data_IF_882658170334
#
_entry.id   IF_882658170334
#
_cell.length_a   1.000
_cell.length_b   1.000
_cell.length_c   1.000
_cell.angle_alpha   90.00
_cell.angle_beta   90.00
_cell.angle_gamma   90.00
#
_symmetry.space_group_name_H-M   'P 1'
#
loop_
_entity.id
_entity.type
_entity.pdbx_description
1 polymer ?
#
# COMPACT_ATOMS: atom_id res chain seq x y z
N UNK A 1 -4.86 -14.24 -64.79
CA UNK A 1 -5.13 -14.20 -64.02
C UNK A 1 -4.65 -12.59 -63.01
N UNK A 2 -5.92 -12.42 -62.69
CA UNK A 2 -6.05 -10.85 -61.87
C UNK A 2 -5.84 -10.99 -60.48
N UNK A 3 -4.60 -10.11 -60.12
CA UNK A 3 -4.01 -10.06 -58.66
C UNK A 3 -4.89 -9.13 -58.03
N UNK A 4 -6.04 -9.51 -57.10
CA UNK A 4 -6.14 -8.52 -56.30
C UNK A 4 -5.70 -8.09 -55.00
N UNK A 5 -5.49 -7.26 -55.11
CA UNK A 5 -4.33 -6.56 -53.96
C UNK A 5 -5.18 -5.87 -53.15
N UNK A 6 -5.75 -5.96 -52.12
CA UNK A 6 -6.80 -5.40 -50.85
C UNK A 6 -5.72 -4.30 -50.54
N UNK A 7 -6.92 -3.24 -50.58
CA UNK A 7 -6.54 -2.32 -50.14
C UNK A 7 -6.80 -1.52 -48.57
N UNK A 8 -6.00 -1.98 -47.82
CA UNK A 8 -6.82 -1.89 -46.16
C UNK A 8 -6.45 -0.58 -46.08
N UNK A 9 -7.73 0.10 -45.41
CA UNK A 9 -7.86 1.46 -45.30
C UNK A 9 -7.64 1.55 -43.79
N UNK A 10 -6.60 2.07 -43.09
CA UNK A 10 -6.92 2.34 -41.52
C UNK A 10 -7.04 3.54 -41.20
N UNK A 11 -8.58 3.54 -41.18
CA UNK A 11 -9.45 4.79 -40.35
C UNK A 11 -8.84 5.22 -38.86
N UNK A 12 -8.06 6.27 -38.90
CA UNK A 12 -7.62 6.38 -37.51
C UNK A 12 -8.87 7.07 -36.42
N UNK A 13 -9.17 6.35 -36.05
CA UNK A 13 -10.24 6.83 -35.04
C UNK A 13 -9.81 8.49 -34.45
N UNK A 14 -11.08 9.29 -34.43
CA UNK A 14 -10.72 10.82 -34.39
C UNK A 14 -10.60 10.50 -32.70
N UNK A 15 -9.84 10.56 -32.61
CA UNK A 15 -9.65 10.64 -30.69
C UNK A 15 -10.39 12.06 -30.15
N UNK A 16 -11.37 12.30 -29.51
CA UNK A 16 -12.35 13.00 -28.64
C UNK A 16 -10.50 14.32 -28.10
N UNK A 17 -10.37 15.41 -28.43
CA UNK A 17 -9.61 16.39 -28.19
C UNK A 17 -9.71 16.60 -26.69
N UNK A 18 -8.58 15.96 -25.69
CA UNK A 18 -8.78 15.92 -24.13
C UNK A 18 -9.02 16.84 -23.75
N UNK A 19 -10.24 16.75 -23.47
CA UNK A 19 -10.42 18.25 -22.47
C UNK A 19 -9.90 17.81 -21.24
N UNK A 20 -8.98 18.79 -20.75
CA UNK A 20 -7.88 19.19 -20.04
C UNK A 20 -8.60 18.97 -18.07
N UNK A 21 -9.46 18.18 -17.99
CA UNK A 21 -9.55 17.73 -16.53
C UNK A 21 -9.27 16.98 -15.74
N UNK A 22 -8.52 17.83 -15.21
CA UNK A 22 -7.43 17.52 -13.72
C UNK A 22 -7.82 16.36 -13.47
N UNK A 23 -7.32 15.18 -13.63
CA UNK A 23 -7.70 13.92 -13.20
C UNK A 23 -7.02 13.76 -11.65
N UNK A 24 -7.67 13.57 -11.25
CA UNK A 24 -8.21 12.80 -9.70
C UNK A 24 -6.50 12.39 -9.55
N UNK A 25 -5.45 12.84 -8.89
CA UNK A 25 -4.53 12.25 -9.07
C UNK A 25 -4.60 10.69 -7.60
N UNK A 26 -4.16 9.75 -7.65
CA UNK A 26 -4.41 8.52 -6.68
C UNK A 26 -3.60 8.70 -5.53
N UNK A 27 -3.79 8.63 -4.52
CA UNK A 27 -3.85 8.51 -2.81
C UNK A 27 -2.20 7.62 -2.83
N UNK A 28 -1.55 8.08 -2.02
CA UNK A 28 -0.29 7.30 -2.06
C UNK A 28 -0.42 6.06 -1.03
N UNK A 29 -0.01 5.19 -1.47
CA UNK A 29 0.05 3.68 -0.71
C UNK A 29 1.02 4.02 0.67
N UNK A 30 1.07 3.34 1.81
CA UNK A 30 1.96 2.91 2.56
C UNK A 30 2.91 2.84 1.94
N UNK A 31 3.21 1.70 1.38
CA UNK A 31 5.16 1.61 0.59
C UNK A 31 5.01 3.19 -0.36
N UNK A 32 4.62 3.37 -0.64
CA UNK A 32 4.99 4.60 -1.56
C UNK A 32 5.40 6.18 -0.44
N UNK A 33 4.78 5.98 0.73
CA UNK A 33 5.19 7.08 2.07
C UNK A 33 6.13 6.24 2.99
N UNK A 34 6.32 5.13 2.90
CA UNK A 34 7.47 4.05 3.39
C UNK A 34 8.83 4.68 2.74
N UNK A 35 9.03 4.54 1.05
CA UNK A 35 9.62 4.97 0.42
C UNK A 35 10.18 6.79 0.23
N UNK A 36 9.09 7.45 0.59
CA UNK A 36 9.33 8.97 0.37
C UNK A 36 10.58 9.16 2.04
N UNK A 37 9.84 8.46 3.24
CA UNK A 37 10.87 8.68 4.02
C UNK A 37 12.38 8.23 4.41
N UNK A 38 12.46 7.30 3.49
CA UNK A 38 13.71 6.47 2.86
C UNK A 38 14.41 7.65 2.19
N UNK A 39 13.79 8.24 1.36
CA UNK A 39 14.63 9.37 0.18
C UNK A 39 15.82 9.55 1.41
N UNK A 40 15.98 10.55 2.26
CA UNK A 40 16.45 11.07 3.31
C UNK A 40 17.67 10.64 3.37
N UNK A 41 17.84 9.01 2.88
CA UNK A 41 18.84 8.26 3.28
C UNK A 41 19.65 7.62 1.69
N UNK A 42 19.37 8.28 0.68
CA UNK A 42 19.43 7.63 -0.44
C UNK A 42 21.12 7.90 -0.66
N UNK A 43 21.97 7.34 -1.42
CA UNK A 43 22.90 7.52 -1.82
C UNK A 43 23.35 8.52 -2.68
N UNK A 44 24.08 9.74 -3.17
CA UNK A 44 24.84 10.33 -4.07
C UNK A 44 24.65 9.70 -5.43
N UNK A 45 24.03 10.43 -6.85
CA UNK A 45 24.44 9.71 -7.57
C UNK A 45 23.40 8.45 -7.77
N UNK A 46 23.08 7.84 -7.27
CA UNK A 46 22.06 6.51 -7.10
C UNK A 46 20.54 6.85 -7.87
N UNK A 47 20.80 6.04 -9.46
CA UNK A 47 19.08 6.14 -9.80
C UNK A 47 18.06 5.58 -9.17
N UNK A 48 17.18 6.59 -9.55
CA UNK A 48 16.06 6.17 -8.83
C UNK A 48 14.98 4.73 -9.13
N UNK A 49 15.42 4.28 -9.79
CA UNK A 49 15.10 2.95 -10.93
C UNK A 49 15.69 1.92 -9.41
N UNK A 50 17.52 1.79 -9.24
CA UNK A 50 18.04 1.07 -8.39
C UNK A 50 17.50 1.50 -6.95
N UNK A 51 17.28 2.57 -6.49
CA UNK A 51 17.00 3.17 -5.34
C UNK A 51 15.80 2.03 -5.00
N UNK A 52 14.67 2.18 -6.01
CA UNK A 52 13.01 1.56 -5.90
C UNK A 52 13.13 0.05 -5.42
N UNK A 53 14.22 -0.12 -6.12
CA UNK A 53 14.25 -1.58 -6.10
C UNK A 53 14.73 -2.09 -4.72
N UNK A 54 16.24 -1.60 -4.02
CA UNK A 54 16.67 -1.69 -3.05
C UNK A 54 15.56 -1.39 -1.57
N UNK A 55 14.81 0.09 -1.54
CA UNK A 55 13.82 -0.27 -0.77
C UNK A 55 12.71 -1.19 -1.06
N UNK A 56 11.97 -1.40 -2.18
CA UNK A 56 11.05 -2.84 -2.12
C UNK A 56 11.94 -4.13 -1.76
N UNK A 57 12.92 -4.15 -1.60
CA UNK A 57 13.76 -5.11 -0.99
C UNK A 57 13.64 -5.31 0.32
N UNK A 58 14.24 -3.87 1.10
CA UNK A 58 13.96 -3.39 2.64
C UNK A 58 12.38 -3.66 3.35
N UNK A 59 12.11 -2.90 2.34
CA UNK A 59 10.40 -2.83 2.43
C UNK A 59 9.94 -4.60 3.30
N UNK A 60 10.21 -5.59 2.29
CA UNK A 60 9.52 -6.93 2.63
C UNK A 60 10.35 -7.66 3.58
N UNK A 61 11.84 -7.22 4.16
CA UNK A 61 12.28 -7.89 5.03
C UNK A 61 12.22 -6.80 6.51
N UNK A 62 11.30 -5.93 6.32
CA UNK A 62 10.81 -5.35 7.70
C UNK A 62 9.99 -6.41 8.74
N UNK A 63 10.39 -6.45 9.76
CA UNK A 63 9.54 -6.92 10.34
C UNK A 63 7.85 -6.73 10.56
N UNK A 64 7.50 -7.64 11.27
CA UNK A 64 5.72 -7.60 11.46
C UNK A 64 5.07 -6.29 12.53
N UNK A 65 6.26 -6.20 13.08
CA UNK A 65 6.20 -4.88 14.78
C UNK A 65 6.41 -3.65 13.72
N UNK A 66 7.15 -3.46 12.60
CA UNK A 66 7.54 -2.05 11.85
C UNK A 66 6.88 -1.63 11.27
N UNK A 67 6.21 -2.73 10.32
CA UNK A 67 5.06 -2.76 9.52
C UNK A 67 3.73 -2.36 9.79
N UNK A 68 3.58 -2.98 11.37
CA UNK A 68 2.28 -2.15 11.97
C UNK A 68 2.36 -0.54 12.82
N UNK A 69 3.17 -0.73 12.61
CA UNK A 69 3.85 0.76 13.30
C UNK A 69 3.30 1.57 11.71
N UNK A 70 4.13 1.09 10.60
CA UNK A 70 4.04 2.12 9.75
C UNK A 70 2.46 2.38 8.71
N UNK A 71 1.90 1.04 9.12
CA UNK A 71 0.75 1.03 9.19
C UNK A 71 -0.67 1.59 9.90
N UNK A 72 -0.23 2.00 11.07
CA UNK A 72 -0.78 2.40 12.03
C UNK A 72 -0.46 4.98 11.80
N UNK A 73 0.52 4.81 11.77
CA UNK A 73 0.88 5.77 10.79
C UNK A 73 0.28 6.53 9.43
N UNK A 74 0.34 5.46 8.62
CA UNK A 74 -0.66 5.53 7.50
C UNK A 74 -1.95 6.06 7.79
N UNK A 75 -2.78 5.37 9.00
CA UNK A 75 -4.18 5.65 8.70
C UNK A 75 -4.38 7.07 9.60
N UNK A 76 -3.43 7.26 10.46
CA UNK A 76 -3.57 8.51 10.95
C UNK A 76 -3.30 9.92 9.85
N UNK A 77 -2.60 9.79 9.21
CA UNK A 77 -2.07 10.58 7.82
C UNK A 77 -3.49 10.52 7.24
N UNK A 78 -3.74 9.24 6.96
CA UNK A 78 -5.20 9.20 5.95
C UNK A 78 -6.07 10.03 6.37
N UNK A 79 -6.76 9.65 7.90
CA UNK A 79 -7.47 10.01 8.71
C UNK A 79 -7.78 11.55 8.72
N UNK A 80 -6.77 12.32 8.76
CA UNK A 80 -6.43 13.79 9.08
C UNK A 80 -6.29 14.42 7.44
N UNK A 81 -6.15 13.67 6.51
CA UNK A 81 -6.36 14.06 4.85
C UNK A 81 -7.75 14.39 4.56
N UNK A 82 -8.86 13.36 5.27
CA UNK A 82 -9.95 13.38 5.14
C UNK A 82 -10.71 14.94 6.20
N UNK A 83 -10.32 14.80 6.95
CA UNK A 83 -10.51 15.89 7.90
C UNK A 83 -10.28 17.53 7.35
N UNK A 84 -8.80 17.62 6.97
CA UNK A 84 -8.83 18.80 6.12
C UNK A 84 -9.30 19.15 4.63
N UNK A 85 -10.19 18.25 3.92
CA UNK A 85 -10.57 18.30 2.95
C UNK A 85 -12.26 18.85 3.01
N UNK A 86 -12.41 18.71 3.94
CA UNK A 86 -14.27 19.49 4.51
C UNK A 86 -13.85 20.93 4.81
N UNK A 87 -12.53 21.64 5.25
CA UNK A 87 -12.67 22.71 5.24
C UNK A 87 -12.85 23.74 4.10
N UNK A 88 -12.28 23.10 3.21
CA UNK A 88 -11.47 23.98 1.61
C UNK A 88 -12.82 23.70 0.63
N UNK A 89 -13.77 24.40 0.76
CA UNK A 89 -15.60 23.47 0.13
C UNK A 89 -15.24 23.59 -1.58
N UNK A 90 -15.39 22.40 -1.49
CA UNK A 90 -15.81 21.75 -2.73
C UNK A 90 -16.35 20.29 -2.59
N UNK A 91 -17.72 19.69 -2.19
CA UNK A 91 -18.22 18.54 -1.71
C UNK A 91 -18.50 17.94 -2.94
N UNK A 92 -17.77 16.89 -2.96
CA UNK A 92 -18.98 16.01 -4.49
C UNK A 92 -19.18 14.64 -4.40
N UNK A 93 -19.44 13.82 -2.75
CA UNK A 93 -20.22 12.80 -2.98
C UNK A 93 -21.01 13.07 -1.61
N UNK A 94 -22.39 12.88 -1.44
CA UNK A 94 -23.59 12.69 -0.93
C UNK A 94 -23.40 11.35 -0.10
N UNK A 95 -23.23 11.27 1.48
CA UNK A 95 -22.99 9.80 2.15
C UNK A 95 -24.43 10.58 3.04
N UNK A 96 -25.38 9.58 3.26
CA UNK A 96 -26.45 9.68 4.44
C UNK A 96 -26.29 10.24 5.73
N UNK A 97 -26.76 10.82 6.25
CA UNK A 97 -26.62 11.07 7.45
C UNK A 97 -27.25 10.39 8.84
N UNK A 98 -27.02 9.52 8.36
CA UNK A 98 -27.31 8.06 9.48
C UNK A 98 -26.33 7.60 10.28
N UNK A 99 -24.82 8.19 10.76
CA UNK A 99 -23.50 7.57 11.34
C UNK A 99 -23.48 8.76 12.30
N UNK A 100 -24.19 10.36 12.01
CA UNK A 100 -23.81 11.08 13.44
C UNK A 100 -25.06 11.59 14.57
N UNK A 101 -25.45 10.06 14.63
CA UNK A 101 -26.25 10.57 16.18
C UNK A 101 -26.13 8.50 16.71
N UNK A 102 -25.37 9.67 17.86
CA UNK A 102 -25.35 8.61 19.34
C UNK A 102 -24.33 8.65 19.79
N UNK A 103 -24.51 10.28 21.46
CA UNK A 103 -23.69 10.28 22.12
C UNK A 103 -24.21 9.11 23.50
N UNK A 104 -23.14 8.36 24.07
CA UNK A 104 -23.42 8.13 25.37
C UNK A 104 -24.23 6.80 25.22
N UNK A 105 -23.84 5.36 25.22
CA UNK A 105 -23.88 4.26 26.37
C UNK A 105 -22.79 3.51 26.20
N UNK A 106 -22.52 3.03 27.30
CA UNK A 106 -21.28 1.65 27.46
C UNK A 106 -22.35 0.56 27.93
N UNK A 107 -21.60 -0.84 27.19
CA UNK A 107 -21.80 -1.77 26.90
C UNK A 107 -22.26 -2.69 25.97
N UNK A 108 -21.46 -2.78 25.09
CA UNK A 108 -21.94 -4.16 23.50
C UNK A 108 -21.14 -3.69 23.00
N UNK A 109 -19.90 -4.45 22.68
CA UNK A 109 -19.84 -5.52 22.14
C UNK A 109 -18.40 -6.24 21.96
N UNK A 110 -17.77 -7.35 22.85
CA UNK A 110 -16.60 -7.77 22.88
C UNK A 110 -16.70 -9.04 21.78
N UNK A 111 -16.33 -8.55 20.58
CA UNK A 111 -16.86 -9.46 19.68
C UNK A 111 -16.57 -9.66 18.59
N UNK A 112 -15.16 -9.25 18.26
CA UNK A 112 -14.24 -9.59 16.92
C UNK A 112 -12.63 -9.71 17.69
N UNK A 113 -12.06 -10.45 18.96
CA UNK A 113 -10.72 -10.97 18.55
C UNK A 113 -10.87 -12.46 19.20
N UNK A 114 -11.95 -13.46 18.79
CA UNK A 114 -11.97 -14.91 19.10
C UNK A 114 -12.22 -15.67 17.72
N UNK A 115 -10.86 -15.30 17.10
CA UNK A 115 -10.71 -16.20 15.69
C UNK A 115 -9.48 -16.68 15.12
N UNK A 116 -8.56 -16.55 15.93
CA UNK A 116 -6.87 -16.54 15.45
C UNK A 116 -6.38 -17.35 16.74
N UNK A 117 -6.58 -17.39 17.73
CA UNK A 117 -5.79 -18.28 19.22
C UNK A 117 -5.42 -18.93 19.36
N UNK A 118 -6.46 -20.46 18.46
CA UNK A 118 -6.56 -21.81 18.93
C UNK A 118 -5.31 -22.81 17.98
N UNK A 119 -4.59 -22.44 17.15
CA UNK A 119 -3.97 -23.12 16.31
C UNK A 119 -2.81 -23.05 16.03
N UNK A 120 -1.47 -22.82 17.48
CA UNK A 120 -0.15 -23.15 17.30
C UNK A 120 0.45 -23.12 19.28
N UNK A 121 -0.88 -24.31 19.28
CA UNK A 121 -0.07 -24.79 20.91
C UNK A 121 0.52 -26.13 20.38
N UNK A 122 1.81 -26.65 20.93
CA UNK A 122 2.81 -27.86 20.39
C UNK A 122 3.67 -27.48 19.35
N UNK A 123 5.16 -27.11 19.49
CA UNK A 123 6.01 -28.20 20.07
C UNK A 123 6.86 -27.14 21.16
N UNK A 124 7.08 -27.47 22.13
CA UNK A 124 8.19 -27.29 23.47
C UNK A 124 9.41 -28.57 22.82
N UNK A 125 10.36 -27.99 23.31
CA UNK A 125 12.07 -28.99 23.66
C UNK A 125 12.50 -29.65 22.18
N UNK A 126 13.93 -29.20 22.20
CA UNK A 126 15.18 -29.42 23.21
C UNK A 126 16.28 -28.82 22.45
N UNK A 127 17.25 -28.20 23.23
CA UNK A 127 18.58 -28.28 23.14
C UNK A 127 19.55 -29.33 22.63
N UNK A 128 20.65 -29.11 21.60
CA UNK A 128 21.60 -29.94 21.44
C UNK A 128 22.48 -29.23 20.39
N UNK A 129 23.28 -28.65 20.63
CA UNK A 129 25.02 -28.94 20.21
C UNK A 129 25.52 -29.15 18.89
N UNK A 130 25.90 -28.45 18.38
CA UNK A 130 27.40 -28.60 17.76
C UNK A 130 28.22 -29.48 17.51
N UNK A 131 28.23 -30.31 16.13
CA UNK A 131 29.96 -30.24 16.39
C UNK A 131 30.33 -29.52 14.42
N UNK A 132 31.60 -29.47 14.77
CA UNK A 132 32.80 -28.74 13.70
C UNK A 132 33.05 -29.95 12.71
N UNK A 133 32.88 -29.69 11.28
CA UNK A 133 33.80 -30.76 10.87
C UNK A 133 34.57 -29.72 9.59
N UNK A 134 35.74 -29.81 10.19
CA UNK A 134 37.28 -29.47 9.60
C UNK A 134 36.82 -30.39 8.27
N UNK A 135 36.87 -29.54 7.27
CA UNK A 135 37.69 -30.56 5.70
C UNK A 135 38.55 -29.61 5.08
N UNK A 136 39.46 -30.50 5.78
CA UNK A 136 40.88 -30.35 4.67
C UNK A 136 41.02 -31.55 3.70
N UNK A 137 41.00 -30.98 2.18
CA UNK A 137 42.40 -31.75 1.20
C UNK A 137 42.31 -30.17 0.15
#
# INVERSE_FOLDING_TARGET
MVNYIKKFYFIEPKTPKAINDKKKKRTPNMFILYRKEMMKYKPYNMQMTKYSKLVSEKWKELSEVEKNELQRRYQIKRDQKMVNEYDNGESPINYPLSLLEGKNNAKHDMNWVKSNADQNSNQITTDKTKPHKLFSL
#
